data_IF_309752884580
#
_entry.id   IF_309752884580
#
_cell.length_a   1.000
_cell.length_b   1.000
_cell.length_c   1.000
_cell.angle_alpha   90.00
_cell.angle_beta   90.00
_cell.angle_gamma   90.00
#
_symmetry.space_group_name_H-M   'P 1'
#
loop_
_entity.id
_entity.type
_entity.pdbx_description
1 polymer ?
#
# COMPACT_ATOMS: atom_id res chain seq x y z
N UNK A 1 -47.05 -5.05 3.41
CA UNK A 1 -46.51 -6.09 4.66
C UNK A 1 -45.95 -6.97 3.54
N UNK A 2 -44.71 -7.38 3.81
CA UNK A 2 -43.31 -7.29 4.40
C UNK A 2 -42.03 -6.45 3.94
N UNK A 3 -41.12 -6.23 4.46
CA UNK A 3 -39.75 -5.67 4.13
C UNK A 3 -38.40 -6.72 4.40
N UNK A 4 -37.82 -6.47 3.60
CA UNK A 4 -36.25 -6.70 3.99
C UNK A 4 -35.34 -7.65 3.06
N UNK A 5 -34.16 -7.38 2.66
CA UNK A 5 -33.08 -7.20 3.67
C UNK A 5 -32.07 -6.52 2.86
N UNK A 6 -31.74 -4.81 3.14
CA UNK A 6 -30.29 -4.47 2.58
C UNK A 6 -29.51 -5.30 3.36
N UNK A 7 -27.91 -5.02 2.85
CA UNK A 7 -26.54 -4.34 3.23
C UNK A 7 -25.26 -4.59 2.39
N UNK A 8 -25.06 -3.27 1.98
CA UNK A 8 -23.45 -3.00 3.11
C UNK A 8 -23.15 -1.84 4.12
N UNK A 9 -22.37 -2.12 5.01
CA UNK A 9 -21.16 -1.23 5.91
C UNK A 9 -20.59 -0.42 5.84
N UNK A 10 -20.24 0.63 7.03
CA UNK A 10 -19.37 1.70 6.70
C UNK A 10 -19.12 2.31 8.29
N UNK A 11 -17.79 2.19 8.94
CA UNK A 11 -18.12 2.74 10.31
C UNK A 11 -16.44 3.65 10.64
N UNK A 12 -16.27 4.71 10.95
CA UNK A 12 -16.05 5.95 10.95
C UNK A 12 -15.57 6.35 12.53
N UNK A 13 -14.66 6.45 12.94
CA UNK A 13 -14.53 7.28 14.40
C UNK A 13 -13.13 7.90 14.49
N UNK A 14 -12.60 9.59 14.12
CA UNK A 14 -11.96 10.37 13.60
C UNK A 14 -10.39 9.82 13.06
N UNK A 15 -10.41 8.62 12.72
CA UNK A 15 -9.76 8.00 11.63
C UNK A 15 -10.75 7.48 10.66
N UNK A 16 -10.22 7.73 9.79
CA UNK A 16 -11.47 7.33 8.22
C UNK A 16 -10.62 6.12 7.81
N UNK A 17 -11.13 4.75 8.50
CA UNK A 17 -11.52 3.25 8.07
C UNK A 17 -12.72 2.73 6.59
N UNK A 18 -12.42 2.80 5.34
CA UNK A 18 -13.75 2.60 4.59
C UNK A 18 -13.18 1.15 4.37
N UNK A 19 -14.50 0.51 4.43
CA UNK A 19 -14.67 -1.13 3.83
C UNK A 19 -15.31 -1.18 2.29
N UNK A 20 -14.67 -1.65 1.35
CA UNK A 20 -14.69 -1.93 0.42
C UNK A 20 -15.26 -3.80 0.12
N UNK A 21 -16.47 -3.71 -0.18
CA UNK A 21 -16.77 -5.35 -0.16
C UNK A 21 -16.93 -5.95 -1.23
N UNK A 22 -15.92 -7.34 -1.89
CA UNK A 22 -15.93 -7.92 -2.65
C UNK A 22 -16.24 -9.55 -2.52
N UNK A 23 -17.75 -10.08 -2.87
CA UNK A 23 -17.07 -11.78 -2.88
C UNK A 23 -16.50 -12.64 -3.83
N UNK A 24 -15.85 -12.67 -3.87
CA UNK A 24 -15.53 -13.62 -5.51
C UNK A 24 -16.35 -14.73 -4.94
N UNK A 25 -17.07 -15.11 -6.28
CA UNK A 25 -18.30 -16.14 -6.58
C UNK A 25 -17.56 -17.38 -7.22
N UNK A 26 -17.33 -18.63 -6.76
CA UNK A 26 -17.40 -19.80 -7.33
C UNK A 26 -17.86 -20.88 -6.28
N UNK A 27 -18.72 -21.88 -7.44
CA UNK A 27 -19.33 -22.98 -6.83
C UNK A 27 -18.85 -24.44 -6.40
N UNK A 28 -19.12 -24.98 -5.60
CA UNK A 28 -19.06 -26.37 -5.45
C UNK A 28 -17.63 -27.28 -5.64
N UNK A 29 -16.55 -27.56 -4.71
CA UNK A 29 -16.25 -28.87 -3.97
C UNK A 29 -15.94 -28.42 -2.46
N UNK A 30 -15.99 -29.17 -1.54
CA UNK A 30 -15.63 -28.90 -0.17
C UNK A 30 -13.82 -29.79 -0.20
N UNK A 31 -12.89 -29.10 -0.55
CA UNK A 31 -11.64 -28.83 -0.32
C UNK A 31 -11.43 -27.72 0.10
N UNK A 32 -11.00 -27.86 1.61
CA UNK A 32 -10.34 -27.21 2.81
C UNK A 32 -10.62 -25.58 2.62
N UNK A 33 -11.75 -25.26 3.21
CA UNK A 33 -12.79 -24.05 2.89
C UNK A 33 -11.74 -22.41 3.25
N UNK A 34 -11.55 -22.33 2.14
CA UNK A 34 -10.69 -20.71 1.75
C UNK A 34 -11.15 -19.76 2.15
N UNK A 35 -11.06 -19.40 3.43
CA UNK A 35 -12.37 -18.56 3.69
C UNK A 35 -11.76 -17.24 3.03
N UNK A 36 -12.61 -16.24 2.29
CA UNK A 36 -12.04 -15.61 2.16
C UNK A 36 -11.53 -13.99 2.86
N UNK A 37 -10.90 -13.66 2.87
CA UNK A 37 -10.43 -12.59 3.65
C UNK A 37 -11.33 -11.51 3.96
N UNK A 38 -11.76 -10.72 4.72
CA UNK A 38 -12.41 -9.34 4.87
C UNK A 38 -11.58 -8.18 4.53
N UNK A 39 -11.27 -7.49 3.32
CA UNK A 39 -10.22 -6.48 3.19
C UNK A 39 -10.74 -5.08 3.26
N UNK A 40 -10.28 -4.47 3.99
CA UNK A 40 -10.47 -2.96 3.90
C UNK A 40 -9.18 -1.64 4.23
N UNK A 41 -9.34 -0.80 3.29
CA UNK A 41 -9.05 0.11 2.81
C UNK A 41 -9.27 1.61 4.03
N UNK A 42 -8.02 1.91 4.27
CA UNK A 42 -7.92 3.25 5.41
C UNK A 42 -7.03 4.55 4.88
N UNK A 43 -7.32 5.58 5.00
CA UNK A 43 -7.16 6.44 4.36
C UNK A 43 -6.75 7.62 5.54
N UNK A 44 -5.72 8.10 5.60
CA UNK A 44 -5.05 8.88 6.87
C UNK A 44 -5.18 10.22 6.10
N UNK A 45 -4.87 11.18 7.00
CA UNK A 45 -4.72 12.42 7.25
C UNK A 45 -5.80 13.32 7.00
N UNK A 46 -6.87 13.19 6.69
CA UNK A 46 -7.74 13.62 6.02
C UNK A 46 -7.99 14.87 6.66
N UNK A 47 -8.16 16.01 5.78
CA UNK A 47 -8.58 17.46 6.32
C UNK A 47 -10.30 17.26 6.76
N UNK A 48 -10.57 16.76 5.80
CA UNK A 48 -12.29 16.87 5.83
C UNK A 48 -12.69 15.44 5.36
N UNK A 49 -13.71 14.95 6.59
CA UNK A 49 -14.65 13.25 5.75
C UNK A 49 -15.82 13.98 5.28
N UNK A 50 -16.06 13.46 3.89
CA UNK A 50 -17.40 13.57 3.35
C UNK A 50 -18.50 12.65 3.38
N UNK A 51 -17.88 11.59 4.24
CA UNK A 51 -19.07 10.37 4.20
C UNK A 51 -19.38 10.50 5.73
N UNK A 52 -20.14 9.44 6.23
CA UNK A 52 -20.94 9.09 7.44
C UNK A 52 -20.51 7.56 7.64
N UNK A 53 -20.52 6.90 8.91
CA UNK A 53 -21.08 5.66 9.38
C UNK A 53 -21.92 5.36 8.63
N UNK A 54 -22.20 3.77 8.17
CA UNK A 54 -22.96 3.05 7.81
C UNK A 54 -23.09 4.26 6.37
N UNK A 55 -22.60 4.72 5.43
CA UNK A 55 -22.80 5.17 4.41
C UNK A 55 -21.95 4.15 3.32
N UNK A 56 -22.67 3.95 2.17
CA UNK A 56 -22.52 3.17 0.93
C UNK A 56 -21.74 3.78 0.19
N UNK A 57 -20.29 3.51 -0.80
CA UNK A 57 -19.80 4.00 -1.57
C UNK A 57 -19.23 3.66 -1.91
N UNK A 58 -18.88 3.73 -3.75
CA UNK A 58 -18.50 3.32 -4.52
C UNK A 58 -17.07 3.42 -5.19
N UNK A 59 -16.33 2.65 -5.95
CA UNK A 59 -14.76 3.66 -6.40
C UNK A 59 -15.24 4.50 -7.44
N UNK A 60 -14.40 5.57 -7.47
CA UNK A 60 -14.89 6.99 -8.01
C UNK A 60 -15.46 7.75 -6.98
N UNK A 61 -15.98 7.37 -6.07
CA UNK A 61 -16.80 8.23 -5.18
C UNK A 61 -15.93 9.32 -3.98
N UNK A 62 -15.60 10.78 -4.30
CA UNK A 62 -15.17 11.05 -3.42
C UNK A 62 -15.50 11.18 -1.71
N UNK A 63 -14.63 10.64 -0.96
CA UNK A 63 -15.25 10.07 0.38
C UNK A 63 -14.57 11.20 1.43
N UNK A 64 -13.47 11.47 1.38
CA UNK A 64 -12.45 12.87 2.58
C UNK A 64 -11.71 13.69 1.05
N UNK A 65 -11.21 15.10 2.01
CA UNK A 65 -10.11 15.98 1.35
C UNK A 65 -9.21 15.26 1.97
N UNK A 66 -7.80 15.38 0.98
CA UNK A 66 -6.59 15.68 1.57
C UNK A 66 -5.90 16.59 2.30
N UNK A 67 -5.20 15.70 3.37
CA UNK A 67 -4.68 17.04 4.65
C UNK A 67 -3.11 16.58 4.90
N UNK A 68 -3.56 17.22 6.54
CA UNK A 68 -2.08 16.63 7.27
C UNK A 68 -2.19 16.63 8.60
N UNK A 69 -3.52 16.12 8.93
CA UNK A 69 -4.11 15.71 10.22
C UNK A 69 -3.13 14.36 10.73
N UNK A 70 -3.09 14.85 12.22
CA UNK A 70 -2.35 13.52 13.09
C UNK A 70 -1.01 13.46 12.80
N UNK A 71 -0.43 11.94 12.90
CA UNK A 71 0.89 12.38 12.29
C UNK A 71 1.29 12.27 10.56
N UNK A 72 1.28 13.26 10.47
CA UNK A 72 2.30 13.77 9.45
C UNK A 72 2.92 15.06 8.56
N UNK A 73 3.70 14.93 7.89
CA UNK A 73 4.85 15.93 7.82
C UNK A 73 4.14 16.85 6.88
N UNK A 74 3.69 17.15 5.69
CA UNK A 74 3.01 17.75 4.99
C UNK A 74 1.52 17.20 4.76
N UNK A 75 0.80 17.78 3.55
CA UNK A 75 -0.24 17.11 2.90
C UNK A 75 -0.16 16.18 2.23
N UNK A 76 -0.64 14.84 2.82
CA UNK A 76 -0.53 13.84 1.85
C UNK A 76 -1.72 12.47 1.77
N UNK A 77 -1.69 11.62 1.36
CA UNK A 77 -2.44 10.20 1.58
C UNK A 77 -1.54 9.18 1.97
N UNK A 78 -2.02 8.78 3.28
CA UNK A 78 -1.53 7.58 3.54
C UNK A 78 -2.92 6.25 3.64
N UNK A 79 -2.58 5.39 2.57
CA UNK A 79 -3.26 4.58 2.38
C UNK A 79 -2.67 3.37 3.12
N UNK A 80 -3.53 2.54 4.08
CA UNK A 80 -3.01 1.45 4.07
C UNK A 80 -4.42 -0.15 3.48
N UNK A 81 -4.35 -1.17 2.97
CA UNK A 81 -4.95 -1.72 2.89
C UNK A 81 -4.66 -3.24 3.78
N UNK A 82 -5.46 -4.04 4.74
CA UNK A 82 -6.31 -4.91 5.59
C UNK A 82 -6.53 -5.60 5.00
N UNK A 83 -6.23 -7.07 5.61
CA UNK A 83 -7.22 -8.38 5.22
C UNK A 83 -6.96 -8.98 6.50
N UNK A 84 -8.32 -9.25 7.06
CA UNK A 84 -8.95 -9.71 8.17
C UNK A 84 -9.78 -10.99 7.98
N UNK A 85 -9.35 -12.50 9.09
CA UNK A 85 -10.24 -13.58 9.00
C UNK A 85 -11.90 -13.32 9.19
N UNK A 86 -12.23 -12.61 9.82
CA UNK A 86 -13.44 -11.65 10.00
C UNK A 86 -13.83 -10.33 10.14
N UNK A 87 -14.96 -9.84 9.92
CA UNK A 87 -15.86 -8.41 9.54
C UNK A 87 -15.45 -7.70 11.13
N UNK A 88 -14.14 -7.28 11.31
CA UNK A 88 -13.82 -6.79 12.48
C UNK A 88 -12.95 -5.24 12.28
N UNK A 89 -13.39 -4.30 12.40
CA UNK A 89 -12.53 -3.54 12.18
C UNK A 89 -11.65 -3.21 13.43
N UNK A 90 -11.66 -3.67 14.69
CA UNK A 90 -10.90 -3.61 15.74
C UNK A 90 -9.75 -4.04 15.56
N UNK A 91 -9.35 -5.08 14.41
CA UNK A 91 -8.08 -5.58 14.32
C UNK A 91 -7.44 -4.69 13.23
N UNK A 92 -7.69 -3.64 12.71
CA UNK A 92 -7.64 -2.60 11.81
C UNK A 92 -6.94 -1.57 12.59
N UNK A 93 -8.25 -0.77 13.10
CA UNK A 93 -7.88 0.42 13.97
C UNK A 93 -7.75 0.02 15.61
N UNK A 94 -6.77 -0.30 15.78
CA UNK A 94 -6.65 -0.53 17.25
C UNK A 94 -6.05 0.98 18.05
N UNK A 95 -5.97 2.02 18.98
CA UNK A 95 -5.14 3.08 18.78
C UNK A 95 -4.15 1.90 19.94
N UNK A 96 -4.36 0.92 20.88
CA UNK A 96 -3.51 -0.10 21.41
C UNK A 96 -2.36 -0.94 19.92
N UNK A 97 -2.73 -0.72 19.66
CA UNK A 97 -1.77 -1.53 18.67
C UNK A 97 -1.26 -0.83 17.32
N UNK A 98 -0.35 -0.12 17.73
CA UNK A 98 0.29 0.60 16.28
C UNK A 98 1.05 -0.25 15.06
N UNK A 99 0.99 -1.49 14.88
CA UNK A 99 1.38 -2.08 14.37
C UNK A 99 0.57 -2.98 13.76
N UNK A 100 0.02 -3.25 13.08
CA UNK A 100 -1.16 -4.54 13.15
C UNK A 100 -1.13 -5.54 11.99
N UNK A 101 -0.98 -7.07 12.98
CA UNK A 101 -0.04 -7.66 12.37
C UNK A 101 -0.69 -8.36 10.56
N UNK A 102 -1.56 -7.97 10.25
CA UNK A 102 -2.64 -8.48 8.71
C UNK A 102 -1.92 -7.05 7.78
N UNK A 103 -1.74 -6.24 7.68
CA UNK A 103 -1.15 -5.56 7.37
C UNK A 103 -0.03 -5.92 5.73
N UNK A 104 -0.40 -4.97 4.10
CA UNK A 104 0.50 -4.93 3.65
C UNK A 104 0.89 -3.59 2.94
N UNK A 105 1.80 -3.33 1.86
CA UNK A 105 1.99 -2.02 1.33
C UNK A 105 1.21 -2.58 0.01
N UNK A 106 0.23 -1.70 -0.44
CA UNK A 106 -0.97 -2.17 -1.45
C UNK A 106 -0.25 -1.52 -2.95
N UNK A 107 0.96 -1.04 -2.78
CA UNK A 107 1.20 -0.32 -4.06
C UNK A 107 1.76 -1.42 -5.10
N UNK A 108 1.39 -2.32 -5.28
CA UNK A 108 1.78 -3.67 -6.45
C UNK A 108 0.48 -3.95 -6.95
N UNK A 109 -0.87 -3.29 -5.93
CA UNK A 109 -1.93 -4.11 -6.53
C UNK A 109 -3.07 -2.99 -6.82
N UNK A 110 -2.31 -1.63 -6.92
CA UNK A 110 -3.12 -0.66 -7.76
C UNK A 110 -2.27 -0.41 -9.11
N UNK A 111 -3.26 -0.43 -9.74
CA UNK A 111 -2.99 -0.16 -11.10
C UNK A 111 -2.55 1.24 -11.01
N UNK A 112 -1.01 1.67 -11.39
CA UNK A 112 -0.36 2.61 -11.73
C UNK A 112 -0.74 3.77 -12.84
N UNK A 113 -0.62 5.23 -12.12
CA UNK A 113 -1.05 6.16 -13.60
C UNK A 113 -1.04 6.05 -14.81
N UNK A 114 -2.15 6.03 -15.51
CA UNK A 114 -1.81 5.78 -16.86
C UNK A 114 -0.53 5.95 -17.81
N UNK A 115 -0.34 5.42 -18.64
CA UNK A 115 1.42 5.86 -19.14
C UNK A 115 2.79 5.78 -18.39
N UNK A 116 2.40 5.60 -16.99
CA UNK A 116 3.72 4.68 -15.75
C UNK A 116 4.12 3.54 -15.64
N UNK A 117 4.79 3.12 -15.08
CA UNK A 117 5.11 1.84 -14.61
C UNK A 117 5.42 2.08 -13.43
N UNK A 118 6.05 0.40 -12.56
CA UNK A 118 6.16 0.18 -11.46
C UNK A 118 7.38 -0.26 -10.83
N UNK A 119 8.06 0.13 -10.17
CA UNK A 119 9.35 -0.67 -9.46
C UNK A 119 9.05 -1.29 -8.21
N UNK A 120 9.74 -2.84 -7.98
CA UNK A 120 10.08 -3.67 -7.03
C UNK A 120 11.16 -4.55 -7.20
N UNK A 121 11.52 -4.43 -5.99
CA UNK A 121 12.97 -5.31 -5.25
C UNK A 121 12.78 -5.33 -4.34
N UNK A 122 14.06 -5.98 -4.22
CA UNK A 122 14.70 -6.79 -2.81
C UNK A 122 16.31 -6.43 -2.23
N UNK A 123 16.17 -6.01 -1.12
CA UNK A 123 18.27 -5.01 -0.88
C UNK A 123 18.57 -6.08 0.28
N UNK A 124 19.86 -7.12 -0.01
CA UNK A 124 20.14 -8.18 0.55
C UNK A 124 21.46 -7.30 0.98
N UNK A 125 21.85 -7.54 2.65
CA UNK A 125 23.02 -7.49 3.08
C UNK A 125 24.26 -8.69 2.79
N UNK A 126 25.49 -8.63 2.96
CA UNK A 126 26.32 -9.87 2.93
C UNK A 126 26.29 -11.02 3.67
N UNK A 127 24.95 -10.72 4.44
CA UNK A 127 24.97 -11.95 5.56
C UNK A 127 23.55 -13.08 4.53
N UNK A 128 23.25 -12.29 3.44
CA UNK A 128 21.51 -12.92 2.94
C UNK A 128 20.34 -12.01 3.66
N UNK A 129 20.39 -11.11 4.72
CA UNK A 129 19.22 -10.61 5.48
C UNK A 129 19.05 -9.47 4.75
N UNK A 130 17.80 -9.04 4.69
CA UNK A 130 16.78 -7.82 4.37
C UNK A 130 17.68 -6.41 4.70
N UNK A 131 18.05 -5.61 3.97
CA UNK A 131 18.27 -4.33 5.21
C UNK A 131 17.36 -3.49 4.94
N UNK A 132 16.76 -3.19 5.98
CA UNK A 132 15.75 -2.58 6.34
C UNK A 132 15.60 -1.04 6.33
N UNK A 133 14.84 -0.23 6.25
CA UNK A 133 14.94 1.18 6.07
C UNK A 133 15.79 1.81 5.10
N UNK A 134 16.37 0.87 4.40
CA UNK A 134 17.53 1.20 3.23
C UNK A 134 17.08 1.94 2.36
N UNK A 135 17.54 3.40 1.65
CA UNK A 135 17.52 4.58 0.96
C UNK A 135 17.95 4.36 -0.38
N UNK A 136 17.18 3.87 -1.62
CA UNK A 136 17.50 4.32 -2.84
C UNK A 136 17.56 4.97 -3.55
N UNK A 137 18.10 5.60 -4.11
CA UNK A 137 18.03 7.05 -4.84
C UNK A 137 17.87 6.61 -6.63
N UNK A 138 18.08 7.79 -7.25
CA UNK A 138 18.23 7.81 -8.91
C UNK A 138 16.53 7.92 -9.39
N UNK A 139 15.71 8.47 -8.70
CA UNK A 139 14.39 8.16 -9.11
C UNK A 139 13.93 9.33 -8.93
N UNK A 140 13.16 10.07 -10.22
CA UNK A 140 12.53 11.24 -10.50
C UNK A 140 11.38 11.12 -11.04
N UNK A 141 10.00 11.81 -9.79
CA UNK A 141 9.12 11.78 -10.42
C UNK A 141 8.74 13.06 -10.44
N UNK A 142 7.71 13.24 -11.60
CA UNK A 142 7.50 15.14 -11.98
C UNK A 142 6.61 15.60 -11.03
N UNK A 143 5.63 14.76 -10.10
CA UNK A 143 4.54 15.31 -9.45
C UNK A 143 4.76 14.11 -8.37
N UNK A 144 4.37 14.78 -6.70
CA UNK A 144 4.27 15.85 -7.28
C UNK A 144 5.56 16.45 -6.75
N UNK A 145 5.48 18.17 -7.13
CA UNK A 145 7.06 18.68 -6.75
C UNK A 145 7.73 19.40 -5.72
N UNK A 146 6.37 18.76 -4.29
CA UNK A 146 6.38 19.10 -3.07
C UNK A 146 7.68 18.30 -2.17
N UNK A 147 8.39 17.13 -2.85
CA UNK A 147 9.05 16.65 -1.74
C UNK A 147 10.78 16.69 -3.01
N UNK A 148 11.68 17.23 -2.70
CA UNK A 148 13.21 17.34 -3.38
C UNK A 148 13.57 16.22 -3.13
N UNK A 149 12.89 15.44 -2.40
CA UNK A 149 13.82 13.72 -2.18
C UNK A 149 13.17 12.75 -2.73
N UNK A 150 12.67 12.01 -3.58
CA UNK A 150 12.53 10.89 -4.46
C UNK A 150 13.08 10.02 -3.95
N UNK A 151 13.50 9.58 -3.23
CA UNK A 151 14.22 8.16 -2.54
C UNK A 151 12.84 7.28 -2.34
N UNK A 152 13.47 5.81 -2.73
CA UNK A 152 12.23 4.78 -2.08
C UNK A 152 12.87 4.16 -1.26
N UNK A 153 11.93 3.94 0.24
CA UNK A 153 12.61 3.14 1.45
C UNK A 153 12.42 2.08 1.63
N UNK A 154 13.67 1.03 1.94
CA UNK A 154 12.95 -0.16 2.11
C UNK A 154 12.38 -0.36 3.37
N UNK A 155 11.29 -1.72 3.20
CA UNK A 155 10.20 -1.92 4.63
C UNK A 155 11.39 -1.87 6.04
N UNK A 156 10.63 -1.41 7.25
CA UNK A 156 11.16 -1.79 8.29
C UNK A 156 10.96 -3.82 8.44
N UNK A 157 11.14 -3.88 9.97
CA UNK A 157 11.42 -4.84 10.48
C UNK A 157 9.40 -5.64 10.97
N UNK A 158 8.73 -4.55 10.71
CA UNK A 158 7.30 -4.70 11.63
C UNK A 158 6.24 -4.52 10.23
N UNK A 159 7.15 -4.28 8.64
CA UNK A 159 6.09 -3.95 7.39
C UNK A 159 6.37 -5.24 6.85
N UNK A 160 4.86 -5.52 6.71
CA UNK A 160 4.91 -7.29 5.65
C UNK A 160 5.39 -6.64 4.28
N UNK A 161 6.01 -7.65 3.67
CA UNK A 161 6.27 -7.78 2.37
C UNK A 161 4.79 -8.50 1.30
N UNK A 162 4.24 -8.52 0.11
CA UNK A 162 3.26 -9.36 -0.10
C UNK A 162 4.00 -10.46 -0.29
N UNK A 163 2.74 -11.50 0.20
CA UNK A 163 3.04 -13.39 -0.10
C UNK A 163 3.72 -14.17 -1.59
N UNK A 164 3.29 -12.92 -2.32
CA UNK A 164 3.74 -13.62 -3.65
C UNK A 164 5.40 -12.69 -4.10
N UNK A 165 5.03 -11.56 -3.98
CA UNK A 165 6.33 -10.83 -4.23
C UNK A 165 7.58 -10.54 -3.72
N UNK A 166 7.23 -10.82 -2.23
CA UNK A 166 8.06 -10.79 -0.89
C UNK A 166 9.53 -9.62 -1.45
N UNK A 167 8.93 -8.51 -1.86
CA UNK A 167 9.34 -7.22 -2.06
C UNK A 167 9.70 -6.68 -0.91
N UNK A 168 10.97 -6.22 -0.44
CA UNK A 168 11.30 -5.12 0.61
C UNK A 168 11.02 -3.81 0.04
N UNK A 169 10.22 -3.40 -0.86
CA UNK A 169 10.16 -2.54 -1.59
C UNK A 169 9.38 -2.05 -2.60
N UNK A 170 8.04 -1.28 -3.12
CA UNK A 170 7.99 -0.99 -4.36
C UNK A 170 7.25 0.20 -4.09
N UNK A 171 7.52 1.03 -5.95
CA UNK A 171 7.04 2.19 -5.71
C UNK A 171 6.17 2.35 -7.66
N UNK A 172 5.13 2.60 -7.49
CA UNK A 172 4.92 2.79 -8.84
C UNK A 172 4.51 4.42 -9.57
N UNK A 173 3.29 4.87 -10.55
CA UNK A 173 4.18 6.13 -11.03
C UNK A 173 5.00 6.62 -11.53
N UNK A 174 5.83 5.45 -11.94
CA UNK A 174 7.67 6.01 -12.09
C UNK A 174 6.80 6.17 -13.99
N UNK A 175 7.61 7.40 -14.57
CA UNK A 175 7.73 7.53 -15.90
C UNK A 175 8.66 6.26 -16.60
N UNK A 176 8.13 6.18 -18.06
CA UNK A 176 8.89 5.42 -18.62
C UNK A 176 10.28 5.49 -18.86
N UNK A 177 11.54 5.13 -18.65
CA UNK A 177 12.53 5.65 -19.06
C UNK A 177 13.72 4.86 -18.61
N UNK A 178 14.91 5.11 -18.72
CA UNK A 178 16.13 4.48 -18.19
C UNK A 178 16.56 5.20 -16.79
N UNK A 179 16.62 4.70 -16.24
CA UNK A 179 16.86 4.78 -14.41
C UNK A 179 18.64 4.03 -14.15
N UNK A 180 19.41 4.91 -13.17
CA UNK A 180 20.03 4.50 -12.32
C UNK A 180 19.88 4.42 -10.69
N UNK A 181 19.81 3.41 -10.48
CA UNK A 181 19.10 3.03 -9.16
C UNK A 181 20.41 2.63 -7.89
N UNK A 182 20.54 3.60 -6.58
CA UNK A 182 21.29 3.81 -6.05
C UNK A 182 21.05 3.43 -4.34
N UNK A 183 21.73 3.00 -3.72
CA UNK A 183 21.69 2.25 -2.16
C UNK A 183 23.23 1.81 -1.57
N UNK A 184 22.98 2.05 -0.16
CA UNK A 184 23.84 2.09 0.56
C UNK A 184 23.66 0.51 1.48
N UNK A 185 24.72 -0.10 1.26
CA UNK A 185 24.68 -1.19 1.64
C UNK A 185 26.31 -2.02 2.77
N UNK A 186 26.00 -1.74 3.93
CA UNK A 186 27.27 -1.87 5.02
C UNK A 186 28.07 -1.01 4.63
N UNK A 187 27.82 0.43 4.07
CA UNK A 187 29.03 2.05 3.38
C UNK A 187 29.49 1.55 2.05
N UNK A 188 28.94 0.37 1.18
CA UNK A 188 29.13 0.64 0.01
C UNK A 188 28.05 0.79 -0.71
N UNK A 189 28.23 1.67 -1.80
CA UNK A 189 27.64 2.60 -2.47
C UNK A 189 26.93 1.14 -3.59
N UNK A 190 25.73 0.33 -3.75
CA UNK A 190 25.60 -0.37 -4.91
C UNK A 190 24.36 0.06 -5.70
N UNK A 191 24.74 0.06 -7.30
CA UNK A 191 24.14 0.70 -8.16
C UNK A 191 23.24 -0.37 -9.23
N UNK A 192 22.48 -0.05 -9.63
CA UNK A 192 21.60 -1.27 -10.99
C UNK A 192 20.93 0.10 -12.15
N UNK A 193 21.31 -0.46 -12.69
CA UNK A 193 20.71 0.75 -14.33
C UNK A 193 19.12 0.12 -14.72
N UNK A 194 18.23 0.19 -14.35
CA UNK A 194 16.82 -0.49 -14.48
C UNK A 194 16.04 0.51 -15.55
N UNK A 195 15.22 -0.01 -16.34
CA UNK A 195 14.56 0.29 -17.63
C UNK A 195 13.11 0.14 -17.02
N UNK A 196 12.03 0.94 -16.78
CA UNK A 196 10.69 1.38 -16.53
C UNK A 196 10.05 1.79 -18.20
N UNK A 197 8.75 0.78 -18.41
CA UNK A 197 8.08 0.10 -19.55
C UNK A 197 6.83 0.92 -18.70
N UNK A 198 5.76 1.93 -19.57
CA UNK A 198 4.17 1.61 -19.46
C UNK A 198 3.69 0.44 -19.00
N UNK A 199 2.83 0.35 -17.76
CA UNK A 199 1.95 -0.56 -17.67
C UNK A 199 2.64 -2.00 -16.86
N UNK A 200 4.56 -2.16 -16.91
CA UNK A 200 4.82 -3.04 -16.12
C UNK A 200 5.30 -2.89 -14.90
N UNK A 201 5.74 -4.11 -14.63
CA UNK A 201 6.62 -4.15 -12.96
C UNK A 201 7.98 -4.71 -13.68
N UNK A 202 8.98 -3.50 -12.81
CA UNK A 202 10.68 -3.71 -13.19
C UNK A 202 10.84 -4.43 -12.21
N UNK A 203 11.29 -5.34 -12.06
CA UNK A 203 12.46 -5.80 -10.68
C UNK A 203 13.49 -5.73 -10.74
N UNK A 204 14.06 -5.49 -9.63
CA UNK A 204 15.56 -4.77 -9.35
C UNK A 204 15.83 -5.65 -7.85
N UNK A 205 17.08 -6.42 -7.97
CA UNK A 205 17.91 -6.42 -6.73
C UNK A 205 18.97 -5.69 -6.49
N UNK A 206 19.34 -5.24 -5.07
CA UNK A 206 20.73 -5.14 -5.15
C UNK A 206 21.00 -5.76 -4.13
N UNK A 207 22.47 -6.19 -4.38
CA UNK A 207 23.82 -6.94 -3.41
C UNK A 207 25.16 -6.44 -3.49
N UNK A 208 25.87 -6.05 -2.18
CA UNK A 208 27.28 -6.17 -2.02
C UNK A 208 28.32 -6.41 -3.34
#
# INVERSE_FOLDING_TARGET
MSPTSTRPIVSARRWAATSSRTKASSSTTPTARRCTPYLYSVYYHNSKLLVQVGQRVKAGDVIALVGNTGRATNDHLHLEVHASPFDSTRLIVDPDVRYPPYNTNPELWIDPLPGTGMIAGQVWDSAGQPVYQARIYGLVKPEPNETPFSFIETYGPRNHSDPVYHEHFGISDVPPGEYVLGVDIGGKRVFRRVKVDAGKLTWVEFRP
#
